data_IF_484366093335
#
_entry.id   IF_484366093335
#
_cell.length_a   1.000
_cell.length_b   1.000
_cell.length_c   1.000
_cell.angle_alpha   90.00
_cell.angle_beta   90.00
_cell.angle_gamma   90.00
#
_symmetry.space_group_name_H-M   'P 1'
#
loop_
_entity.id
_entity.type
_entity.pdbx_description
1 polymer ?
#
# COMPACT_ATOMS: atom_id res chain seq x y z
N UNK A 1 -14.78 -17.07 -17.02
CA UNK A 1 -16.17 -16.24 -16.68
C UNK A 1 -14.82 -15.24 -16.80
N UNK A 2 -15.27 -13.74 -17.59
CA UNK A 2 -14.21 -12.81 -17.18
C UNK A 2 -15.21 -11.73 -16.25
N UNK A 3 -14.58 -11.69 -15.24
CA UNK A 3 -15.40 -11.04 -13.95
C UNK A 3 -15.04 -9.53 -13.92
N UNK A 4 -15.53 -8.66 -14.63
CA UNK A 4 -15.35 -7.59 -14.63
C UNK A 4 -15.70 -6.79 -13.28
N UNK A 5 -14.94 -5.77 -12.97
CA UNK A 5 -15.03 -5.17 -11.68
C UNK A 5 -16.66 -4.75 -11.36
N UNK A 6 -16.72 -5.04 -9.93
CA UNK A 6 -17.94 -4.43 -9.36
C UNK A 6 -18.92 -2.74 -9.49
N UNK A 7 -17.36 -1.84 -10.32
CA UNK A 7 -17.24 -0.24 -10.03
C UNK A 7 -18.09 -0.07 -11.10
N UNK A 8 -17.51 -1.03 -11.97
CA UNK A 8 -17.95 -1.10 -13.84
C UNK A 8 -19.58 -1.12 -13.35
N UNK A 9 -20.19 -2.52 -13.07
CA UNK A 9 -21.70 -2.90 -12.99
C UNK A 9 -22.41 -1.23 -12.39
N UNK A 10 -21.92 -0.63 -11.38
CA UNK A 10 -22.49 0.31 -10.70
C UNK A 10 -22.24 1.29 -11.24
N UNK A 11 -21.77 1.52 -12.39
CA UNK A 11 -21.98 2.64 -13.19
C UNK A 11 -22.88 2.96 -14.62
N UNK A 12 -23.09 1.47 -15.38
CA UNK A 12 -23.18 1.40 -16.55
C UNK A 12 -23.99 0.56 -16.31
N UNK A 13 -24.98 -0.14 -15.20
CA UNK A 13 -25.90 -1.03 -15.29
C UNK A 13 -26.44 -1.10 -13.93
N UNK A 14 -26.91 -0.23 -13.47
CA UNK A 14 -27.39 -0.01 -11.90
C UNK A 14 -28.08 -1.37 -11.28
N UNK A 15 -29.27 -1.42 -11.70
CA UNK A 15 -29.66 -2.83 -11.68
C UNK A 15 -29.68 -3.66 -11.60
N UNK A 16 -28.82 -4.16 -12.38
CA UNK A 16 -27.83 -5.46 -12.40
C UNK A 16 -26.97 -5.64 -11.14
N UNK A 17 -26.45 -4.56 -10.35
CA UNK A 17 -25.34 -4.36 -9.58
C UNK A 17 -25.69 -5.05 -8.62
N UNK A 18 -26.69 -4.90 -7.69
CA UNK A 18 -27.11 -5.53 -6.24
C UNK A 18 -27.29 -6.78 -6.88
N UNK A 19 -27.70 -7.22 -8.19
CA UNK A 19 -27.96 -8.85 -8.24
C UNK A 19 -26.65 -9.48 -8.26
N UNK A 20 -25.72 -8.70 -9.40
CA UNK A 20 -24.39 -9.03 -9.16
C UNK A 20 -23.16 -9.13 -8.18
N UNK A 21 -23.33 -8.14 -7.19
CA UNK A 21 -22.58 -7.87 -5.90
C UNK A 21 -23.54 -9.53 -4.65
N UNK A 22 -24.93 -9.58 -5.02
CA UNK A 22 -25.60 -10.49 -4.33
C UNK A 22 -24.42 -12.02 -3.97
N UNK A 23 -24.57 -12.11 -6.00
CA UNK A 23 -24.19 -13.55 -6.15
C UNK A 23 -23.08 -13.36 -5.67
N UNK A 24 -21.94 -12.90 -6.14
CA UNK A 24 -20.46 -12.68 -5.87
C UNK A 24 -20.45 -13.21 -4.44
N UNK A 25 -21.32 -12.08 -3.73
CA UNK A 25 -21.01 -12.18 -1.99
C UNK A 25 -21.26 -13.39 -1.48
N UNK A 26 -22.68 -13.82 -1.94
CA UNK A 26 -23.16 -15.04 -1.24
C UNK A 26 -22.31 -16.65 -2.47
N UNK A 27 -21.13 -16.41 -2.85
CA UNK A 27 -20.55 -17.27 -3.46
C UNK A 27 -19.93 -18.06 -2.22
N UNK A 28 -19.75 -19.41 -2.05
CA UNK A 28 -18.73 -20.51 -1.04
C UNK A 28 -17.37 -19.79 -1.04
N UNK A 29 -16.90 -19.23 -2.29
CA UNK A 29 -15.24 -19.35 -2.13
C UNK A 29 -14.82 -17.65 -1.47
N UNK A 30 -16.43 -17.08 -1.43
CA UNK A 30 -16.60 -15.81 -0.88
C UNK A 30 -15.12 -15.49 0.41
N UNK A 31 -14.18 -14.70 0.65
CA UNK A 31 -13.69 -14.38 1.76
C UNK A 31 -14.26 -13.18 2.41
N UNK A 32 -15.22 -13.10 3.33
CA UNK A 32 -15.86 -11.75 3.88
C UNK A 32 -14.86 -11.37 4.92
N UNK A 33 -15.56 -9.82 4.77
CA UNK A 33 -14.36 -9.11 5.77
C UNK A 33 -15.16 -8.11 6.65
N UNK A 34 -15.47 -8.14 8.06
CA UNK A 34 -15.82 -6.87 8.75
C UNK A 34 -15.50 -5.95 8.54
N UNK A 35 -15.89 -5.14 7.49
CA UNK A 35 -15.56 -4.04 6.77
C UNK A 35 -16.71 -3.73 6.09
N UNK A 36 -17.38 -2.64 5.55
CA UNK A 36 -18.63 -1.83 4.60
C UNK A 36 -17.94 -0.71 3.86
N UNK A 37 -18.24 -0.66 2.76
CA UNK A 37 -18.03 -0.02 1.42
C UNK A 37 -18.92 0.61 1.48
N UNK A 38 -19.46 2.00 1.96
CA UNK A 38 -20.93 2.50 1.00
C UNK A 38 -21.69 1.94 1.57
N UNK A 39 -21.54 0.73 2.64
CA UNK A 39 -22.73 0.63 2.83
C UNK A 39 -23.02 -0.88 2.31
N UNK A 40 -21.95 -1.44 1.91
CA UNK A 40 -22.05 -2.58 1.28
C UNK A 40 -21.19 -3.40 2.07
N UNK A 41 -21.24 -4.38 2.69
CA UNK A 41 -20.23 -6.05 3.39
C UNK A 41 -19.35 -5.96 2.26
N UNK A 42 -17.33 -5.87 2.81
CA UNK A 42 -16.54 -6.52 2.00
C UNK A 42 -16.30 -7.77 1.95
N UNK A 43 -15.90 -7.94 0.87
CA UNK A 43 -15.45 -9.24 0.54
C UNK A 43 -13.99 -9.66 -0.89
N UNK A 44 -13.80 -10.62 -0.67
CA UNK A 44 -12.90 -10.95 -2.00
C UNK A 44 -13.11 -12.40 -2.43
N UNK A 45 -13.22 -12.29 -3.73
CA UNK A 45 -13.39 -13.79 -4.74
C UNK A 45 -12.19 -14.12 -4.62
N UNK A 46 -11.63 -15.40 -4.41
CA UNK A 46 -10.43 -16.22 -5.27
C UNK A 46 -10.77 -16.15 -6.52
N UNK A 47 -11.03 -15.55 -7.60
CA UNK A 47 -10.62 -16.01 -9.09
C UNK A 47 -9.79 -16.75 -9.61
N UNK A 48 -10.15 -17.78 -10.55
CA UNK A 48 -9.19 -18.55 -11.45
C UNK A 48 -7.87 -17.94 -12.13
N UNK A 49 -8.02 -16.63 -12.42
CA UNK A 49 -7.21 -15.51 -12.81
C UNK A 49 -6.07 -15.26 -11.30
N UNK A 50 -6.54 -14.69 -10.08
CA UNK A 50 -6.02 -14.67 -8.61
C UNK A 50 -5.68 -15.51 -8.33
N UNK A 51 -5.91 -17.03 -8.80
CA UNK A 51 -5.51 -18.23 -8.16
C UNK A 51 -4.46 -18.63 -8.93
N UNK A 52 -4.40 -18.64 -10.52
CA UNK A 52 -3.19 -18.43 -11.46
C UNK A 52 -1.77 -17.39 -11.17
N UNK A 53 -2.11 -16.09 -10.93
CA UNK A 53 -1.23 -15.19 -10.22
C UNK A 53 -0.70 -15.33 -8.91
N UNK A 54 -0.80 -16.04 -8.21
CA UNK A 54 -0.55 -16.43 -7.17
C UNK A 54 0.17 -17.60 -7.16
N UNK A 55 -0.41 -18.59 -7.94
CA UNK A 55 0.59 -19.67 -8.20
C UNK A 55 1.82 -19.51 -9.16
N UNK A 56 1.72 -18.38 -9.97
CA UNK A 56 2.93 -17.81 -10.22
C UNK A 56 4.02 -17.16 -9.53
N UNK A 57 3.74 -16.28 -8.88
CA UNK A 57 4.22 -15.70 -8.01
C UNK A 57 5.02 -16.58 -7.15
N UNK A 58 5.31 -17.05 -6.35
CA UNK A 58 5.10 -18.96 -5.85
C UNK A 58 6.36 -19.40 -6.78
N UNK A 59 6.10 -19.74 -7.59
CA UNK A 59 6.97 -20.35 -8.65
C UNK A 59 7.68 -19.56 -8.85
N UNK A 60 7.89 -18.71 -9.46
CA UNK A 60 9.09 -17.34 -9.36
C UNK A 60 9.65 -16.78 -8.43
N UNK A 61 9.03 -17.34 -7.09
CA UNK A 61 9.80 -16.90 -6.04
C UNK A 61 10.81 -17.89 -5.57
N UNK A 62 10.51 -18.90 -5.64
CA UNK A 62 10.94 -20.50 -5.83
C UNK A 62 12.35 -19.94 -6.71
N UNK A 63 12.03 -20.10 -8.25
CA UNK A 63 13.17 -19.70 -9.08
C UNK A 63 14.20 -18.67 -8.72
N UNK A 64 14.07 -17.33 -8.14
CA UNK A 64 14.16 -16.48 -7.26
C UNK A 64 15.48 -16.77 -6.79
N UNK A 65 14.97 -17.99 -5.84
CA UNK A 65 15.45 -18.34 -4.50
C UNK A 65 16.95 -19.13 -4.97
N UNK A 66 16.47 -20.20 -5.63
CA UNK A 66 17.26 -20.70 -6.45
C UNK A 66 18.57 -20.50 -7.36
N UNK A 67 18.72 -18.75 -8.28
CA UNK A 67 19.46 -17.89 -8.61
C UNK A 67 20.16 -17.05 -8.03
N UNK A 68 19.47 -16.84 -6.64
CA UNK A 68 20.29 -16.48 -5.53
C UNK A 68 20.92 -17.20 -4.70
N UNK A 69 20.95 -18.32 -4.52
CA UNK A 69 21.99 -19.45 -3.97
C UNK A 69 23.13 -19.56 -5.06
N UNK A 70 23.07 -19.24 -6.25
CA UNK A 70 24.50 -19.21 -7.18
C UNK A 70 25.15 -18.28 -7.31
N UNK A 71 24.77 -16.53 -7.23
CA UNK A 71 25.47 -16.15 -7.09
C UNK A 71 26.87 -16.03 -6.41
N UNK A 72 27.86 -15.24 -6.04
CA UNK A 72 28.72 -15.01 -5.56
C UNK A 72 28.69 -13.41 -4.31
N UNK A 73 28.54 -13.81 -3.04
CA UNK A 73 27.94 -12.71 -2.35
C UNK A 73 27.83 -11.32 -3.05
N UNK A 74 28.81 -10.75 -3.30
CA UNK A 74 29.54 -9.71 -3.68
C UNK A 74 28.34 -9.24 -4.76
N UNK A 75 28.31 -10.23 -5.61
CA UNK A 75 27.70 -10.18 -7.04
C UNK A 75 25.97 -9.51 -6.63
N UNK A 76 25.44 -10.45 -5.60
CA UNK A 76 24.52 -10.61 -5.19
C UNK A 76 24.00 -8.78 -4.17
N UNK A 77 24.83 -8.49 -3.41
CA UNK A 77 24.92 -6.79 -2.78
C UNK A 77 24.24 -5.97 -3.84
N UNK A 78 25.81 -6.19 -4.85
CA UNK A 78 25.77 -4.77 -5.84
C UNK A 78 24.48 -5.01 -6.60
N UNK A 79 23.97 -6.16 -7.23
CA UNK A 79 22.88 -6.35 -7.88
C UNK A 79 21.63 -5.87 -6.86
N UNK A 80 21.31 -6.17 -5.68
CA UNK A 80 20.05 -6.12 -4.82
C UNK A 80 20.36 -4.11 -4.45
N UNK A 81 21.33 -3.33 -4.40
CA UNK A 81 21.71 -2.42 -4.28
C UNK A 81 21.19 -1.67 -5.76
N UNK A 82 21.62 -2.22 -6.72
CA UNK A 82 20.99 -1.38 -8.00
C UNK A 82 19.81 -1.79 -8.11
N UNK A 83 18.87 -2.76 -7.74
CA UNK A 83 17.34 -2.79 -7.78
C UNK A 83 16.84 -2.41 -6.83
N UNK A 84 17.36 -1.69 -5.78
CA UNK A 84 16.79 -0.45 -4.12
C UNK A 84 16.82 0.42 -4.99
N UNK A 85 17.48 0.80 -6.17
CA UNK A 85 17.61 2.17 -6.49
C UNK A 85 16.66 2.46 -7.63
N UNK A 86 16.70 1.26 -8.52
CA UNK A 86 15.69 1.48 -9.05
C UNK A 86 14.07 1.31 -8.47
N UNK A 87 14.16 0.58 -7.77
CA UNK A 87 12.79 0.61 -7.12
C UNK A 87 11.57 1.73 -6.49
N UNK A 88 13.17 2.66 -5.60
CA UNK A 88 12.82 3.55 -4.89
C UNK A 88 12.48 4.66 -5.95
N UNK A 89 12.85 4.99 -7.29
CA UNK A 89 13.05 5.63 -8.28
C UNK A 89 11.69 5.61 -9.06
N UNK A 90 11.35 4.35 -9.30
CA UNK A 90 10.06 4.05 -10.16
C UNK A 90 8.82 4.03 -9.35
N UNK A 91 8.96 3.97 -7.62
CA UNK A 91 7.94 3.93 -7.19
C UNK A 91 7.67 5.52 -6.62
N UNK A 92 8.46 6.51 -6.79
CA UNK A 92 8.62 8.11 -6.65
C UNK A 92 8.10 8.27 -8.49
N UNK A 93 8.50 7.69 -9.17
CA UNK A 93 7.76 8.38 -10.24
C UNK A 93 6.48 8.05 -10.13
N UNK A 94 5.78 6.97 -9.83
CA UNK A 94 4.34 6.46 -9.77
C UNK A 94 3.71 7.40 -9.03
N UNK A 95 4.06 7.88 -8.02
CA UNK A 95 3.63 8.88 -7.12
C UNK A 95 3.46 10.53 -7.35
N UNK A 96 4.10 10.63 -8.34
CA UNK A 96 4.13 12.17 -8.81
C UNK A 96 5.66 12.85 -8.20
N UNK A 97 6.21 11.96 -7.72
CA UNK A 97 7.68 12.45 -6.68
C UNK A 97 8.91 12.07 -7.71
N UNK A 98 10.04 12.81 -8.48
CA UNK A 98 10.76 13.06 -9.36
C UNK A 98 12.10 13.15 -8.34
N UNK A 99 12.38 12.00 -8.45
CA UNK A 99 13.85 11.82 -7.84
C UNK A 99 15.04 10.52 -8.85
N UNK A 100 16.39 11.27 -8.59
CA UNK A 100 17.13 10.70 -9.62
C UNK A 100 18.20 9.80 -8.79
N UNK A 101 18.67 9.03 -9.90
CA UNK A 101 19.02 7.57 -9.28
C UNK A 101 20.65 8.02 -8.84
N UNK A 102 21.12 9.24 -8.97
CA UNK A 102 22.31 9.82 -8.19
C UNK A 102 21.87 10.11 -6.45
N UNK A 103 21.13 11.09 -6.52
CA UNK A 103 20.42 11.48 -5.26
C UNK A 103 19.87 10.36 -4.36
N UNK A 104 19.48 9.10 -4.98
CA UNK A 104 18.96 8.46 -4.05
C UNK A 104 20.31 7.43 -3.58
N UNK A 105 21.66 7.02 -4.63
CA UNK A 105 22.68 6.79 -3.97
C UNK A 105 23.36 7.40 -3.50
N UNK A 106 23.50 8.25 -3.81
CA UNK A 106 24.31 9.52 -2.46
C UNK A 106 23.59 9.51 -0.71
N UNK A 107 22.35 9.08 -1.09
CA UNK A 107 21.32 8.93 0.48
C UNK A 107 21.85 7.11 0.90
N UNK A 108 21.92 6.41 -0.05
CA UNK A 108 22.41 5.34 0.68
C UNK A 108 23.84 5.12 1.05
N UNK A 109 24.61 5.71 0.31
CA UNK A 109 26.16 5.89 0.36
C UNK A 109 26.53 7.03 2.27
N UNK A 110 25.83 7.70 2.01
CA UNK A 110 26.32 8.68 3.31
C UNK A 110 25.92 8.00 4.43
N UNK A 111 26.68 7.59 5.73
CA UNK A 111 26.83 7.56 6.96
C UNK A 111 26.64 8.49 7.85
N UNK A 112 26.32 9.78 7.12
CA UNK A 112 26.48 10.97 8.07
C UNK A 112 25.11 11.66 8.14
N UNK A 113 24.52 11.22 9.47
CA UNK A 113 23.78 12.25 10.40
C UNK A 113 22.96 13.76 9.92
N UNK A 114 24.30 13.94 9.60
CA UNK A 114 23.85 15.66 8.94
C UNK A 114 23.23 16.06 7.92
N UNK A 115 22.78 14.94 6.79
CA UNK A 115 21.91 15.01 5.96
C UNK A 115 20.52 14.52 5.92
N UNK A 116 19.89 14.27 7.06
CA UNK A 116 18.46 13.97 7.65
C UNK A 116 17.75 15.36 6.75
N UNK A 117 17.98 16.08 6.01
CA UNK A 117 17.18 17.32 5.28
C UNK A 117 17.30 17.20 4.15
N UNK A 118 18.05 15.84 3.45
CA UNK A 118 17.49 15.63 2.02
C UNK A 118 16.11 14.94 1.84
N UNK A 119 16.09 15.15 0.75
CA UNK A 119 15.16 14.85 0.08
C UNK A 119 14.94 13.08 0.34
N UNK A 120 13.91 12.37 0.32
CA UNK A 120 13.46 11.26 0.55
C UNK A 120 14.70 10.15 1.28
N UNK A 121 14.80 10.65 2.59
CA UNK A 121 16.09 9.89 3.48
C UNK A 121 15.69 8.87 4.17
N UNK A 122 14.34 9.43 4.67
CA UNK A 122 13.45 8.65 5.19
C UNK A 122 12.93 7.48 4.64
N UNK A 123 12.30 7.67 3.48
CA UNK A 123 12.34 6.27 2.39
C UNK A 123 13.14 5.31 2.08
N UNK A 124 14.60 6.13 1.36
CA UNK A 124 15.75 5.23 1.19
C UNK A 124 15.71 4.52 3.08
N UNK A 125 15.96 4.88 3.81
CA UNK A 125 16.55 4.21 5.29
C UNK A 125 15.47 3.21 5.62
N UNK A 126 14.43 2.67 5.14
CA UNK A 126 13.25 2.22 5.55
C UNK A 126 13.42 1.01 4.16
N UNK A 127 13.65 1.33 2.83
CA UNK A 127 13.99 0.39 2.00
C UNK A 127 15.21 -0.48 2.54
N UNK A 128 16.81 0.29 3.07
CA UNK A 128 17.70 -0.46 3.64
C UNK A 128 17.53 -1.18 4.86
N UNK A 129 16.02 -0.92 5.84
CA UNK A 129 16.30 -1.77 6.80
C UNK A 129 15.37 -3.04 6.46
N UNK A 130 14.40 -3.03 5.15
CA UNK A 130 14.02 -4.31 4.55
C UNK A 130 15.04 -4.83 3.62
N UNK A 131 16.45 -4.51 3.30
CA UNK A 131 17.40 -4.93 2.89
C UNK A 131 17.56 -6.08 3.71
N UNK A 132 17.95 -5.30 4.51
CA UNK A 132 18.98 -6.11 5.91
C UNK A 132 17.96 -6.94 6.51
N UNK A 133 16.56 -6.97 6.24
CA UNK A 133 15.57 -8.18 6.94
C UNK A 133 14.97 -7.91 8.48
N UNK A 134 15.47 -6.50 8.39
CA UNK A 134 14.69 -5.98 9.87
C UNK A 134 13.21 -5.86 9.64
N UNK A 135 12.69 -6.36 10.29
CA UNK A 135 11.14 -6.61 10.86
C UNK A 135 10.44 -4.75 10.89
N UNK A 136 9.47 -4.53 9.87
CA UNK A 136 8.99 -3.32 10.52
C UNK A 136 7.71 -3.34 10.98
N UNK A 137 7.31 -3.08 11.98
CA UNK A 137 6.51 -3.54 12.77
C UNK A 137 4.80 -2.72 12.15
N UNK A 138 4.10 -3.20 12.02
CA UNK A 138 2.22 -2.91 11.15
C UNK A 138 1.25 -3.44 11.88
N UNK A 139 1.56 -3.28 13.41
CA UNK A 139 0.70 -4.07 14.35
C UNK A 139 -0.99 -2.90 14.95
N UNK A 140 -0.47 -1.47 15.24
CA UNK A 140 -1.35 -0.84 15.33
C UNK A 140 -0.93 0.59 15.09
N UNK A 141 -1.99 1.23 15.06
CA UNK A 141 -2.29 2.74 14.50
C UNK A 141 -1.00 3.34 14.73
N UNK A 142 -0.52 3.72 16.03
CA UNK A 142 1.09 4.13 16.73
C UNK A 142 2.33 3.35 15.26
N UNK A 143 2.00 2.52 15.26
CA UNK A 143 3.22 1.68 13.75
C UNK A 143 2.89 2.49 12.69
N UNK A 144 1.55 2.40 12.12
CA UNK A 144 1.64 3.24 10.90
C UNK A 144 2.15 4.87 11.12
N UNK A 145 1.67 5.45 12.32
CA UNK A 145 2.16 6.62 12.93
C UNK A 145 3.90 7.09 12.43
N UNK A 146 4.43 6.00 13.26
CA UNK A 146 5.98 6.03 13.37
C UNK A 146 6.27 5.99 12.11
N UNK A 147 5.82 5.00 11.21
CA UNK A 147 6.04 5.02 9.59
C UNK A 147 5.98 5.79 8.81
N UNK A 148 4.70 6.88 9.35
CA UNK A 148 4.89 8.35 8.48
C UNK A 148 6.00 9.25 8.72
N UNK A 149 6.11 9.37 10.52
CA UNK A 149 7.46 10.36 11.14
C UNK A 149 8.38 9.78 10.16
N UNK A 150 8.66 8.66 10.29
CA UNK A 150 10.01 8.16 9.46
C UNK A 150 10.53 8.13 8.24
N UNK A 151 9.27 8.11 7.71
CA UNK A 151 9.44 8.59 6.00
C UNK A 151 9.25 9.36 5.38
N UNK A 152 8.27 10.72 6.09
CA UNK A 152 7.89 11.58 5.03
C UNK A 152 7.50 13.31 6.11
N UNK A 153 7.32 12.22 7.17
CA UNK A 153 7.42 14.09 8.24
C UNK A 153 8.30 15.03 8.03
N UNK A 154 9.34 14.91 7.89
CA UNK A 154 9.93 15.88 7.81
C UNK A 154 10.00 16.74 6.06
N UNK A 155 9.95 16.01 4.95
CA UNK A 155 9.58 16.57 3.93
C UNK A 155 8.40 17.22 4.00
N UNK A 156 7.39 16.87 4.26
CA UNK A 156 6.07 17.99 4.40
C UNK A 156 6.27 18.99 5.61
N UNK A 157 6.79 18.35 6.66
CA UNK A 157 7.17 19.70 7.26
C UNK A 157 7.93 21.07 7.01
N UNK A 158 8.41 20.56 5.45
CA UNK A 158 9.27 21.30 5.23
C UNK A 158 9.25 22.19 3.87
N UNK A 159 7.94 21.23 3.19
CA UNK A 159 7.59 21.70 1.90
C UNK A 159 6.23 22.26 1.67
N UNK A 160 5.29 21.71 2.48
CA UNK A 160 3.66 22.06 3.00
C UNK A 160 3.33 21.84 4.10
N UNK A 161 4.09 22.47 4.86
CA UNK A 161 3.49 22.35 6.75
C UNK A 161 1.69 22.02 6.88
N UNK A 162 1.13 22.73 6.23
CA UNK A 162 -0.73 22.78 6.34
C UNK A 162 -1.20 21.29 6.38
N UNK A 163 -0.03 20.41 5.07
CA UNK A 163 -0.38 19.13 4.79
C UNK A 163 -0.04 18.24 6.14
N UNK A 164 0.22 18.68 7.47
CA UNK A 164 0.96 17.73 8.44
C UNK A 164 -0.59 16.98 8.87
N UNK A 165 -0.67 15.81 9.38
CA UNK A 165 -1.83 15.36 10.26
C UNK A 165 -2.30 16.12 11.74
N UNK A 166 -2.90 16.32 11.90
CA UNK A 166 -3.71 17.46 12.85
C UNK A 166 -4.09 16.26 13.89
N UNK A 167 -4.08 15.12 14.04
CA UNK A 167 -4.82 14.25 15.16
C UNK A 167 -3.14 14.03 15.71
N UNK A 168 -3.45 12.85 16.58
CA UNK A 168 -2.50 11.98 17.00
C UNK A 168 -1.87 10.62 16.40
N UNK A 169 -2.78 9.95 15.61
CA UNK A 169 -2.57 8.85 14.74
C UNK A 169 -2.70 9.49 13.30
N UNK A 170 -4.12 9.68 12.48
CA UNK A 170 -4.52 10.54 11.93
C UNK A 170 -4.79 11.42 11.97
N UNK A 171 -5.34 11.96 10.71
CA UNK A 171 -6.04 13.33 10.51
C UNK A 171 -7.35 13.36 10.73
N UNK A 172 -7.59 14.86 11.43
CA UNK A 172 -9.21 14.63 12.09
C UNK A 172 -9.92 15.29 10.68
N UNK A 173 -9.67 16.53 9.40
CA UNK A 173 -10.18 16.95 8.53
C UNK A 173 -10.43 15.78 7.81
N UNK A 174 -11.67 16.28 6.58
CA UNK A 174 -11.93 14.89 5.23
C UNK A 174 -10.75 14.80 4.24
N UNK A 175 -10.43 14.17 3.54
CA UNK A 175 -9.21 14.24 2.51
C UNK A 175 -10.22 13.99 1.31
N UNK A 176 -10.30 14.60 -0.21
CA UNK A 176 -11.08 14.59 -0.98
C UNK A 176 -9.73 14.57 -2.14
N UNK A 177 -9.89 13.21 -3.12
CA UNK A 177 -9.26 12.95 -4.28
C UNK A 177 -10.27 13.60 -5.64
N UNK A 178 -9.86 14.58 -6.07
CA UNK A 178 -10.42 15.00 -7.29
C UNK A 178 -10.01 14.52 -8.70
N UNK A 179 -10.65 14.59 -9.46
CA UNK A 179 -10.22 14.17 -11.14
C UNK A 179 -9.84 15.43 -11.62
N UNK A 180 -9.09 15.74 -12.77
CA UNK A 180 -8.29 16.97 -13.85
C UNK A 180 -9.40 17.91 -14.00
N UNK A 181 -10.79 17.13 -14.14
CA UNK A 181 -12.06 18.03 -13.88
C UNK A 181 -13.05 18.65 -12.89
N UNK A 182 -12.07 18.04 -11.28
CA UNK A 182 -12.52 18.80 -10.38
C UNK A 182 -13.89 18.27 -9.68
N UNK A 183 -13.93 17.20 -10.45
CA UNK A 183 -14.91 16.06 -10.04
C UNK A 183 -14.65 15.48 -8.94
N UNK A 184 -15.09 15.38 -7.66
CA UNK A 184 -14.90 14.10 -6.74
C UNK A 184 -14.99 13.00 -7.02
N UNK A 185 -13.69 12.23 -7.08
CA UNK A 185 -13.92 10.75 -7.48
C UNK A 185 -13.92 9.61 -6.23
N UNK A 186 -13.03 10.10 -4.97
CA UNK A 186 -13.13 9.54 -3.61
C UNK A 186 -12.90 10.60 -2.70
N UNK A 187 -13.50 10.46 -1.17
CA UNK A 187 -13.41 10.51 0.09
C UNK A 187 -13.15 9.81 1.15
N UNK A 188 -11.93 9.95 1.65
CA UNK A 188 -11.28 9.15 2.68
C UNK A 188 -12.51 9.39 3.66
N UNK A 189 -11.62 8.39 4.74
CA UNK A 189 -13.26 8.34 6.05
C UNK A 189 -12.64 9.85 6.67
N UNK A 190 -14.03 10.38 7.26
CA UNK A 190 -13.45 11.88 8.19
C UNK A 190 -13.64 11.43 9.51
N UNK A 191 -12.91 12.44 10.08
CA UNK A 191 -12.88 12.32 11.61
C UNK A 191 -11.53 11.28 12.33
N UNK A 192 -10.67 11.56 13.06
CA UNK A 192 -9.89 11.00 13.56
C UNK A 192 -10.10 9.18 14.35
N UNK A 193 -11.60 9.17 15.32
CA UNK A 193 -11.74 8.37 15.71
C UNK A 193 -12.52 6.99 14.59
N UNK A 194 -13.01 7.51 13.41
CA UNK A 194 -13.37 6.62 12.23
C UNK A 194 -12.59 6.30 11.57
N UNK A 195 -11.28 6.97 11.28
CA UNK A 195 -9.86 6.55 10.96
C UNK A 195 -9.62 5.58 12.03
N UNK A 196 -9.25 5.03 12.83
CA UNK A 196 -8.53 4.59 14.07
C UNK A 196 -9.53 3.21 13.87
N UNK A 197 -11.14 3.36 13.85
CA UNK A 197 -11.60 2.50 13.82
C UNK A 197 -11.77 1.41 12.77
N UNK A 198 -11.52 1.84 11.49
CA UNK A 198 -11.58 1.75 10.71
C UNK A 198 -10.01 0.80 10.11
N UNK A 199 -9.51 1.87 10.63
CA UNK A 199 -7.92 1.14 10.33
C UNK A 199 -7.44 0.05 11.19
N UNK A 200 -8.05 -0.36 12.78
CA UNK A 200 -7.88 -1.30 13.46
C UNK A 200 -8.82 -2.53 12.75
N UNK A 201 -9.75 -2.94 12.13
CA UNK A 201 -10.40 -3.71 10.87
C UNK A 201 -9.35 -3.99 10.21
N UNK A 202 -9.03 -3.11 8.97
CA UNK A 202 -8.17 -3.05 8.24
C UNK A 202 -6.53 -4.15 9.01
N UNK A 203 -6.29 -3.82 9.80
CA UNK A 203 -4.91 -4.41 10.50
C UNK A 203 -5.44 -6.33 10.54
N UNK A 204 -6.47 -6.10 11.38
CA UNK A 204 -6.93 -7.25 11.74
C UNK A 204 -7.16 -8.09 10.55
N UNK A 205 -7.61 -7.99 9.45
CA UNK A 205 -7.65 -8.45 8.12
C UNK A 205 -6.06 -9.17 7.95
N UNK A 206 -4.96 -7.88 7.79
CA UNK A 206 -3.79 -8.06 7.69
C UNK A 206 -3.60 -9.28 8.48
N UNK A 207 -3.84 -9.12 9.92
CA UNK A 207 -2.71 -10.26 10.29
C UNK A 207 -3.98 -11.83 10.63
N UNK A 208 -4.70 -11.93 9.87
CA UNK A 208 -5.55 -12.95 10.05
C UNK A 208 -5.08 -14.33 9.17
N UNK A 209 -4.09 -15.18 9.71
CA UNK A 209 -3.18 -16.14 9.39
C UNK A 209 -4.66 -16.99 8.55
N UNK A 210 -5.69 -16.98 8.86
CA UNK A 210 -6.89 -18.01 7.84
C UNK A 210 -7.06 -17.31 6.53
N UNK A 211 -6.33 -16.11 5.67
CA UNK A 211 -6.47 -15.59 4.64
C UNK A 211 -4.90 -15.98 4.33
N UNK A 212 -5.13 -16.04 2.94
CA UNK A 212 -4.13 -16.71 2.26
C UNK A 212 -2.97 -15.22 2.22
N UNK A 213 -1.57 -15.34 2.28
CA UNK A 213 -1.14 -13.79 2.72
C UNK A 213 -0.68 -12.91 1.40
N UNK A 214 -1.16 -12.88 -0.14
CA UNK A 214 -1.02 -12.24 -0.72
C UNK A 214 -2.24 -11.55 -1.16
N UNK A 215 -4.05 -12.52 -0.74
CA UNK A 215 -5.02 -11.88 -0.74
C UNK A 215 -5.11 -11.05 0.44
N UNK A 216 -4.83 -11.50 1.69
CA UNK A 216 -5.16 -10.34 2.48
C UNK A 216 -4.39 -8.89 2.54
N UNK A 217 -2.96 -9.38 2.13
CA UNK A 217 -2.05 -7.82 1.93
C UNK A 217 -2.90 -6.98 1.02
N UNK A 218 -3.12 -7.38 -0.03
CA UNK A 218 -3.67 -6.70 -1.29
C UNK A 218 -5.46 -6.45 -0.68
N UNK A 219 -5.97 -6.90 0.03
CA UNK A 219 -7.00 -5.96 0.77
C UNK A 219 -6.63 -4.87 1.76
N UNK A 220 -5.56 -5.84 2.59
CA UNK A 220 -4.77 -4.18 3.55
C UNK A 220 -4.70 -2.77 2.61
N UNK A 221 -4.25 -3.15 1.43
CA UNK A 221 -3.77 -2.48 0.72
C UNK A 221 -4.55 -1.19 0.06
N UNK A 222 -5.73 -2.34 -0.62
CA UNK A 222 -6.48 -1.08 -0.90
C UNK A 222 -7.98 -0.57 0.18
N UNK A 223 -8.08 -1.24 1.28
CA UNK A 223 -8.06 -0.64 2.54
C UNK A 223 -7.52 0.53 3.07
N UNK A 224 -6.74 0.43 3.19
CA UNK A 224 -5.66 1.61 3.79
C UNK A 224 -5.91 2.59 2.52
N UNK A 225 -5.66 2.60 1.35
CA UNK A 225 -5.74 3.74 0.58
C UNK A 225 -7.18 4.45 0.33
N UNK A 226 -8.05 3.37 0.66
CA UNK A 226 -9.73 3.98 0.84
C UNK A 226 -10.01 4.83 2.05
N UNK A 227 -9.56 4.65 3.20
CA UNK A 227 -9.53 5.06 4.61
C UNK A 227 -8.78 6.43 4.17
N UNK A 228 -7.73 5.94 4.11
CA UNK A 228 -6.96 7.41 3.84
C UNK A 228 -7.16 8.16 2.66
N UNK A 229 -7.67 7.94 1.78
CA UNK A 229 -7.82 8.50 0.30
C UNK A 229 -6.74 8.63 -0.34
N UNK A 230 -5.46 7.42 -0.42
CA UNK A 230 -4.44 7.79 -0.93
C UNK A 230 -4.94 6.84 -2.01
N UNK A 231 -5.88 7.05 -2.67
CA UNK A 231 -6.52 6.06 -3.78
C UNK A 231 -5.26 7.19 -5.17
N UNK A 232 -4.48 6.65 -5.36
CA UNK A 232 -3.66 6.13 -7.19
C UNK A 232 -3.66 5.41 -7.33
N UNK A 233 -5.18 4.95 -8.17
CA UNK A 233 -5.11 3.88 -8.94
C UNK A 233 -6.47 4.26 -10.38
#
# INVERSE_FOLDING_TARGET
MDYHSLKKYRYTNRNQFESIYSSRYKNELALHYDFEIHGFPCFSLPTTEILNLTSRIYKLTQTLIYLKSKLPQIALEQYTQTCLVDEVKLTNEIEGVNSTRREIQDILNTQSITKKNMRLYGLVQKYNLLKNSEKISIHNCSDIRNIYNELVSEEIKNNDPLNLPDGIFFRRKSVSVYSPHMKEIHRGISGETEIIACMEKALFILHNKSIPPLIRISVFHYLFGYILSLIHI
#
